data_IF_386402599368
#
_entry.id   IF_386402599368
#
_cell.length_a   1.000
_cell.length_b   1.000
_cell.length_c   1.000
_cell.angle_alpha   90.00
_cell.angle_beta   90.00
_cell.angle_gamma   90.00
#
_symmetry.space_group_name_H-M   'P 1'
#
loop_
_entity.id
_entity.type
_entity.pdbx_description
1 polymer ?
#
# COMPACT_ATOMS: atom_id res chain seq x y z
N UNK A 1 14.39 13.65 3.18
CA UNK A 1 12.87 13.74 3.11
C UNK A 1 12.49 12.80 4.50
N UNK A 2 11.62 13.92 4.90
CA UNK A 2 11.25 13.31 6.27
C UNK A 2 9.73 12.93 6.41
N UNK A 3 9.16 11.48 6.71
CA UNK A 3 8.06 10.72 6.54
C UNK A 3 7.86 10.39 7.88
N UNK A 4 6.41 10.10 8.31
CA UNK A 4 5.46 9.70 9.42
C UNK A 4 5.06 7.93 9.24
N UNK A 5 5.23 7.35 9.91
CA UNK A 5 4.95 6.06 10.17
C UNK A 5 3.19 5.97 10.61
N UNK A 6 2.19 5.97 9.72
CA UNK A 6 0.53 5.72 10.02
C UNK A 6 0.20 4.36 10.44
N UNK A 7 0.21 3.72 11.35
CA UNK A 7 -0.17 2.74 11.42
C UNK A 7 -2.05 2.67 10.66
N UNK A 8 -1.78 1.01 9.61
CA UNK A 8 -3.45 1.03 9.28
C UNK A 8 -4.20 0.24 10.23
N UNK A 9 -5.35 0.68 10.70
CA UNK A 9 -5.73 -0.70 12.17
C UNK A 9 -6.64 -1.66 10.75
N UNK A 10 -5.79 -3.24 11.22
CA UNK A 10 -6.07 -4.38 10.68
C UNK A 10 -5.94 -5.06 11.98
N UNK A 11 -6.85 -5.09 12.78
CA UNK A 11 -7.35 -6.04 14.12
C UNK A 11 -7.43 -7.53 14.04
N UNK A 12 -7.74 -7.85 12.88
CA UNK A 12 -7.48 -9.59 12.59
C UNK A 12 -6.73 -9.80 12.32
N UNK A 13 -5.39 -9.23 11.57
CA UNK A 13 -4.18 -9.22 10.66
C UNK A 13 -4.58 -9.80 9.17
N UNK A 14 -5.82 -9.50 8.50
CA UNK A 14 -6.24 -10.11 7.47
C UNK A 14 -5.59 -9.40 6.39
N UNK A 15 -5.28 -8.09 6.18
CA UNK A 15 -4.73 -7.15 5.14
C UNK A 15 -3.78 -7.72 5.23
N UNK A 16 -2.71 -8.05 6.32
CA UNK A 16 -1.25 -8.31 6.10
C UNK A 16 -1.14 -10.19 5.74
N UNK A 17 -1.91 -10.67 6.02
CA UNK A 17 -2.59 -11.88 6.00
C UNK A 17 -2.53 -12.01 4.08
N UNK A 18 -3.50 -11.88 3.81
CA UNK A 18 -3.84 -11.55 1.90
C UNK A 18 -2.74 -10.92 1.49
N UNK A 19 -1.79 -9.90 1.82
CA UNK A 19 -0.28 -9.78 1.17
C UNK A 19 0.24 -10.40 1.16
N UNK A 20 0.79 -11.50 2.25
CA UNK A 20 1.61 -12.49 2.54
C UNK A 20 1.00 -13.86 1.59
N UNK A 21 0.22 -14.22 1.31
CA UNK A 21 -0.28 -15.11 0.72
C UNK A 21 -0.21 -14.90 -0.52
N UNK A 22 -0.75 -13.48 -1.58
CA UNK A 22 -0.47 -13.06 -2.29
C UNK A 22 1.07 -12.92 -3.20
N UNK A 23 1.62 -12.49 -2.44
CA UNK A 23 3.32 -12.29 -3.02
C UNK A 23 4.11 -13.69 -2.57
N UNK A 24 3.53 -14.11 -1.47
CA UNK A 24 4.09 -15.82 -1.48
C UNK A 24 3.80 -16.93 -2.31
N UNK A 25 2.73 -16.47 -2.97
CA UNK A 25 1.64 -17.15 -3.90
C UNK A 25 2.18 -17.53 -5.13
N UNK A 26 1.93 -18.13 -6.26
CA UNK A 26 2.58 -18.79 -7.16
C UNK A 26 2.81 -17.96 -8.21
N UNK A 27 1.82 -16.84 -8.18
CA UNK A 27 2.63 -15.85 -9.10
C UNK A 27 3.39 -15.12 -9.04
N UNK A 28 4.10 -14.64 -7.72
CA UNK A 28 4.90 -14.23 -7.46
C UNK A 28 6.24 -14.42 -6.93
N UNK A 29 6.09 -15.91 -5.87
CA UNK A 29 6.69 -16.99 -4.91
C UNK A 29 7.70 -16.11 -4.79
N UNK A 30 7.60 -15.19 -4.58
CA UNK A 30 8.50 -14.01 -3.35
C UNK A 30 9.38 -13.43 -3.55
N UNK A 31 9.31 -13.12 -5.15
CA UNK A 31 10.44 -12.55 -6.26
C UNK A 31 9.56 -11.55 -6.68
N UNK A 32 9.72 -10.80 -5.90
CA UNK A 32 9.15 -9.16 -6.24
C UNK A 32 10.59 -8.15 -7.02
N UNK A 33 11.00 -8.66 -7.90
CA UNK A 33 12.18 -7.53 -7.81
C UNK A 33 12.10 -6.68 -8.71
N UNK A 34 11.32 -6.97 -9.79
CA UNK A 34 11.37 -6.04 -10.89
C UNK A 34 9.88 -5.49 -11.05
N UNK A 35 9.67 -5.34 -10.03
CA UNK A 35 8.38 -4.42 -9.79
C UNK A 35 7.00 -5.28 -9.66
N UNK A 36 5.76 -4.65 -9.37
CA UNK A 36 4.16 -5.19 -9.34
C UNK A 36 4.01 -4.82 -10.99
N UNK A 37 2.97 -5.51 -11.18
CA UNK A 37 1.75 -5.46 -12.33
C UNK A 37 0.38 -4.81 -12.00
N UNK A 38 -0.07 -4.58 -12.82
CA UNK A 38 -1.84 -3.54 -12.76
C UNK A 38 -2.30 -4.92 -12.04
N UNK A 39 -2.41 -6.47 -12.32
CA UNK A 39 -3.87 -7.15 -11.64
C UNK A 39 -3.22 -6.96 -10.09
N UNK A 40 -1.91 -7.05 -9.64
CA UNK A 40 -1.15 -7.03 -8.24
C UNK A 40 -1.55 -5.54 -8.01
N UNK A 41 -1.75 -4.81 -8.57
CA UNK A 41 -1.86 -3.19 -8.27
C UNK A 41 -3.54 -3.57 -7.74
N UNK A 42 -4.55 -3.43 -8.10
CA UNK A 42 -6.19 -3.75 -8.48
C UNK A 42 -6.34 -5.02 -7.50
N UNK A 43 -5.81 -5.99 -7.48
CA UNK A 43 -5.46 -6.89 -5.54
C UNK A 43 -5.55 -6.06 -5.15
N UNK A 44 -4.21 -5.12 -4.52
CA UNK A 44 -3.77 -4.54 -3.29
C UNK A 44 -5.21 -3.36 -3.26
N UNK A 45 -5.45 -2.92 -4.27
CA UNK A 45 -6.85 -1.70 -4.12
C UNK A 45 -7.73 -2.33 -3.79
N UNK A 46 -8.39 -3.87 -3.88
CA UNK A 46 -9.21 -4.42 -3.52
C UNK A 46 -8.90 -4.98 -1.97
N UNK A 47 -7.88 -5.02 -1.70
CA UNK A 47 -7.72 -5.15 -0.28
C UNK A 47 -7.79 -4.14 0.68
N UNK A 48 -7.27 -3.09 0.15
CA UNK A 48 -7.53 -1.61 1.04
C UNK A 48 -8.97 -0.64 0.40
N UNK A 49 -9.84 -1.76 0.11
CA UNK A 49 -11.16 -1.14 -0.14
C UNK A 49 -11.44 -0.15 1.22
N UNK A 50 -11.96 -0.73 2.81
CA UNK A 50 -11.93 -0.19 3.81
C UNK A 50 -11.12 1.39 4.08
N UNK A 51 -9.80 1.39 3.00
CA UNK A 51 -9.14 2.62 3.04
C UNK A 51 -8.96 3.26 1.99
N UNK A 52 -10.14 3.82 1.79
CA UNK A 52 -10.72 4.31 0.15
C UNK A 52 -9.84 5.51 -0.28
N UNK A 53 -9.38 6.21 0.86
CA UNK A 53 -8.55 7.09 0.42
C UNK A 53 -7.05 6.84 0.11
N UNK A 54 -6.40 5.56 0.17
CA UNK A 54 -5.39 4.96 -0.81
C UNK A 54 -5.64 4.18 -1.86
N UNK A 55 -4.49 4.31 -2.77
CA UNK A 55 -4.61 3.99 -4.14
C UNK A 55 -3.11 3.50 -3.98
N UNK A 56 -2.67 2.35 -4.74
CA UNK A 56 -1.75 2.05 -5.33
C UNK A 56 -1.30 2.91 -6.37
N UNK A 57 0.29 3.87 -6.59
CA UNK A 57 0.55 4.63 -7.62
C UNK A 57 0.92 3.71 -8.75
N UNK A 58 0.06 3.67 -9.71
CA UNK A 58 0.61 3.47 -11.36
C UNK A 58 1.55 3.84 -12.22
N UNK A 59 1.68 4.90 -11.63
CA UNK A 59 3.14 5.35 -12.44
C UNK A 59 4.36 4.94 -12.01
N UNK A 60 4.12 4.05 -10.51
CA UNK A 60 5.58 3.66 -9.63
C UNK A 60 5.62 1.85 -9.82
N UNK A 61 4.32 1.30 -10.32
CA UNK A 61 4.76 0.18 -10.61
C UNK A 61 5.73 -0.78 -10.63
N UNK A 62 6.80 -0.76 -11.23
CA UNK A 62 8.27 -1.01 -11.65
C UNK A 62 9.15 -0.60 -10.20
N UNK A 63 8.99 0.68 -9.85
CA UNK A 63 9.63 0.58 -8.38
C UNK A 63 9.16 0.19 -6.86
N UNK A 64 7.81 -0.59 -7.00
CA UNK A 64 7.39 -1.19 -5.93
C UNK A 64 8.00 -2.41 -5.77
N UNK A 65 8.18 -2.74 -4.87
CA UNK A 65 8.61 -4.25 -4.59
C UNK A 65 7.67 -4.77 -3.38
N UNK A 66 8.33 -6.15 -3.51
CA UNK A 66 7.25 -7.04 -2.24
C UNK A 66 6.72 -6.93 -1.13
N UNK A 67 7.24 -5.51 -0.39
CA UNK A 67 6.72 -5.29 1.30
C UNK A 67 6.53 -3.45 1.00
N UNK A 68 7.30 -2.85 -0.23
CA UNK A 68 7.54 -1.31 -0.35
C UNK A 68 6.63 -0.84 -1.61
N UNK A 69 4.94 -0.64 -1.21
CA UNK A 69 3.72 -0.39 -2.85
C UNK A 69 4.58 1.01 -2.67
N UNK A 70 4.59 2.04 -3.51
CA UNK A 70 4.07 3.10 -3.87
C UNK A 70 2.00 3.06 -3.94
N UNK A 71 2.05 4.46 -3.15
CA UNK A 71 0.71 4.91 -2.75
C UNK A 71 0.49 6.37 -3.22
N UNK A 72 -0.88 6.68 -3.41
CA UNK A 72 -1.18 8.08 -3.84
C UNK A 72 -2.53 8.26 -2.45
N UNK A 73 -2.43 9.47 -1.87
CA UNK A 73 -3.43 9.59 -1.55
C UNK A 73 -4.13 10.71 -1.77
N UNK A 74 -5.80 10.26 -1.50
CA UNK A 74 -6.45 10.67 -2.21
C UNK A 74 -7.55 11.63 -1.57
N UNK A 75 -7.21 12.00 -0.37
CA UNK A 75 -7.88 12.51 0.67
C UNK A 75 -8.23 13.95 -0.12
N UNK A 76 -9.52 14.20 0.50
CA UNK A 76 -10.13 15.61 -0.09
C UNK A 76 -9.82 16.07 1.80
N UNK A 77 -10.23 17.56 1.85
CA UNK A 77 -10.26 18.30 2.56
C UNK A 77 -11.60 18.08 3.97
N UNK A 78 -12.71 17.28 3.49
CA UNK A 78 -13.79 16.80 4.32
C UNK A 78 -13.28 15.99 4.62
N UNK A 79 -12.50 14.88 4.46
CA UNK A 79 -12.37 13.41 5.14
C UNK A 79 -12.06 13.78 5.91
N UNK A 80 -12.25 12.57 6.92
CA UNK A 80 -11.80 12.44 8.77
C UNK A 80 -10.56 12.55 8.92
N UNK A 81 -9.95 11.56 7.91
CA UNK A 81 -8.56 11.28 8.20
C UNK A 81 -8.05 12.07 7.18
N UNK A 82 -8.20 13.27 6.75
CA UNK A 82 -7.05 14.45 6.53
C UNK A 82 -6.64 14.92 7.65
N UNK A 83 -7.24 14.85 8.36
CA UNK A 83 -6.66 15.36 10.05
C UNK A 83 -5.26 14.48 10.11
N UNK A 84 -5.04 13.41 9.89
CA UNK A 84 -4.33 12.80 10.47
C UNK A 84 -2.90 12.98 9.38
N UNK A 85 -3.31 13.66 7.89
CA UNK A 85 -2.24 13.82 6.83
C UNK A 85 -2.06 15.39 6.49
N UNK A 86 -2.92 16.39 7.61
CA UNK A 86 -3.13 17.38 7.43
C UNK A 86 -1.16 18.38 7.54
N UNK A 87 -1.34 18.86 6.69
CA UNK A 87 -0.22 19.96 6.29
C UNK A 87 1.53 19.25 5.29
N UNK A 88 1.11 17.50 5.15
CA UNK A 88 1.69 16.94 4.21
C UNK A 88 1.26 17.50 2.56
N UNK A 89 2.49 18.12 1.95
CA UNK A 89 2.23 18.49 0.57
C UNK A 89 2.20 17.33 -0.21
N UNK A 90 3.05 16.32 -0.02
CA UNK A 90 2.46 15.22 -0.94
C UNK A 90 1.96 14.38 -0.71
N UNK A 91 0.86 14.16 -1.51
CA UNK A 91 0.07 12.78 -1.37
C UNK A 91 0.14 11.83 -2.44
N UNK A 92 1.93 11.27 -1.55
CA UNK A 92 2.17 10.18 -1.65
C UNK A 92 3.15 9.32 -0.51
N UNK A 93 2.72 7.74 -0.30
CA UNK A 93 3.22 7.07 0.68
C UNK A 93 3.57 5.84 0.04
N UNK A 94 4.22 5.20 1.20
CA UNK A 94 4.24 3.69 0.79
C UNK A 94 3.91 2.94 1.36
N UNK A 95 3.36 1.99 1.03
CA UNK A 95 2.31 0.70 2.00
C UNK A 95 3.54 -0.32 2.24
N UNK A 96 3.49 -0.16 3.60
CA UNK A 96 4.59 -1.49 4.04
C UNK A 96 4.07 -2.27 5.22
N UNK A 97 4.67 -3.67 5.61
CA UNK A 97 4.42 -4.77 6.37
C UNK A 97 5.34 -5.80 6.62
N UNK A 98 4.68 -6.80 7.67
CA UNK A 98 6.05 -7.16 8.24
C UNK A 98 6.49 -8.73 6.95
N UNK A 99 7.85 -8.08 6.95
CA UNK A 99 8.64 -8.92 5.53
C UNK A 99 9.40 -9.98 6.89
N UNK A 100 10.08 -11.17 6.06
CA UNK A 100 10.84 -12.31 6.70
C UNK A 100 12.15 -11.55 6.40
N UNK A 101 12.52 -10.64 5.47
CA UNK A 101 13.56 -9.84 5.35
C UNK A 101 14.02 -8.71 6.26
#
# INVERSE_FOLDING_TARGET
>A
MEGFLVPLEDLENKIQQSLQEYFTGPKLRSWCYDGIDEETADFIDSLLKPFYYLKVNRSKLLQSHEAWIYMELLLQKGDLEYQIYSGFLEKSGILTWGNSD
#
